data_IF_060672846064
#
_entry.id   IF_060672846064
#
_cell.length_a   1.000
_cell.length_b   1.000
_cell.length_c   1.000
_cell.angle_alpha   90.00
_cell.angle_beta   90.00
_cell.angle_gamma   90.00
#
_symmetry.space_group_name_H-M   'P 1'
#
loop_
_entity.id
_entity.type
_entity.pdbx_description
1 polymer ?
#
# COMPACT_ATOMS: atom_id res chain seq x y z
N UNK A 1 -18.28 -9.06 0.60
CA UNK A 1 -17.72 -9.27 2.06
C UNK A 1 -15.79 -8.75 1.35
N UNK A 2 -15.10 -8.15 1.33
CA UNK A 2 -13.95 -7.66 1.13
C UNK A 2 -13.10 -8.98 2.12
N UNK A 3 -12.37 -10.00 1.90
CA UNK A 3 -11.74 -10.82 2.56
C UNK A 3 -10.49 -10.21 2.74
N UNK A 4 -9.83 -9.84 3.98
CA UNK A 4 -8.61 -9.06 4.81
C UNK A 4 -7.35 -9.98 4.05
N UNK A 5 -6.61 -8.77 3.61
CA UNK A 5 -5.46 -9.75 3.44
C UNK A 5 -4.51 -9.53 4.30
N UNK A 6 -4.06 -10.89 5.00
CA UNK A 6 -3.11 -10.75 6.31
C UNK A 6 -1.19 -10.95 5.42
N UNK A 7 -0.60 -10.42 6.68
CA UNK A 7 0.82 -10.35 6.59
C UNK A 7 1.51 -12.02 6.90
N UNK A 8 2.56 -12.30 7.24
CA UNK A 8 2.86 -13.52 7.41
C UNK A 8 3.16 -13.83 8.48
N UNK A 9 2.50 -12.89 9.50
CA UNK A 9 2.16 -13.56 10.92
C UNK A 9 0.62 -13.38 11.10
N UNK A 10 0.09 -13.43 9.94
CA UNK A 10 -1.47 -13.30 10.01
C UNK A 10 -1.95 -12.68 10.47
N UNK A 11 -1.46 -11.09 10.46
CA UNK A 11 -2.35 -9.94 11.07
C UNK A 11 -2.85 -9.07 10.12
N UNK A 12 -4.17 -8.33 9.88
CA UNK A 12 -4.63 -7.79 9.23
C UNK A 12 -3.90 -6.62 8.40
N UNK A 13 -3.40 -6.70 7.43
CA UNK A 13 -2.92 -5.53 6.59
C UNK A 13 -4.39 -4.07 6.45
N UNK A 14 -3.40 -2.95 6.49
CA UNK A 14 -4.38 -2.17 5.74
C UNK A 14 -4.62 -1.20 4.28
N UNK A 15 -5.94 -1.26 4.43
CA UNK A 15 -6.47 -0.88 2.91
C UNK A 15 -6.07 0.35 3.48
N UNK A 16 -5.38 1.29 1.91
CA UNK A 16 -5.45 2.99 1.48
C UNK A 16 -5.61 3.28 0.45
N UNK A 17 -6.07 4.17 -0.43
CA UNK A 17 -6.00 4.53 -1.61
C UNK A 17 -4.75 5.48 -1.97
N UNK A 18 -4.69 5.81 -2.76
CA UNK A 18 -3.49 7.22 -3.50
C UNK A 18 -4.77 8.33 -4.58
N UNK A 19 -4.12 9.39 -4.99
CA UNK A 19 -4.81 9.88 -5.88
C UNK A 19 -4.85 9.19 -7.00
N UNK A 20 -5.77 9.74 -8.19
CA UNK A 20 -6.43 8.95 -9.27
C UNK A 20 -5.43 9.53 -10.52
N UNK A 21 -4.53 10.54 -10.39
CA UNK A 21 -3.39 10.66 -11.23
C UNK A 21 -2.59 10.14 -10.42
N UNK A 22 -2.30 9.29 -9.79
CA UNK A 22 -0.94 8.31 -9.48
C UNK A 22 -1.41 7.31 -10.12
N UNK A 23 -2.54 6.43 -9.53
CA UNK A 23 -3.41 5.76 -10.15
C UNK A 23 -3.05 5.36 -12.20
N UNK A 24 -3.21 6.56 -12.82
CA UNK A 24 -2.85 6.57 -14.05
C UNK A 24 -2.02 5.99 -14.29
N UNK A 25 -0.78 5.95 -14.02
CA UNK A 25 0.65 5.82 -14.33
C UNK A 25 0.45 4.09 -13.71
N UNK A 26 -0.46 3.13 -13.44
CA UNK A 26 -0.59 1.67 -13.03
C UNK A 26 0.49 1.01 -14.02
N UNK A 27 -0.34 1.49 -15.39
CA UNK A 27 -0.05 0.51 -16.37
C UNK A 27 0.99 1.04 -17.50
N UNK A 28 0.64 2.30 -17.55
CA UNK A 28 1.44 3.67 -18.76
C UNK A 28 2.88 3.72 -18.19
N UNK A 29 3.61 3.85 -16.81
CA UNK A 29 4.67 3.89 -16.02
C UNK A 29 4.75 3.03 -14.89
N UNK A 30 5.00 2.12 -14.64
CA UNK A 30 4.58 1.06 -13.42
C UNK A 30 5.93 1.37 -12.77
N UNK A 31 7.83 2.00 -13.14
CA UNK A 31 8.20 2.27 -12.18
C UNK A 31 7.87 3.77 -11.54
N UNK A 32 7.06 4.84 -12.14
CA UNK A 32 6.40 6.04 -11.66
C UNK A 32 5.66 6.05 -10.22
N UNK A 33 4.52 4.93 -10.91
CA UNK A 33 3.34 4.30 -10.30
C UNK A 33 4.35 4.03 -8.61
N UNK A 34 4.93 3.32 -8.05
CA UNK A 34 5.91 3.16 -6.86
C UNK A 34 6.59 4.28 -6.41
N UNK A 35 6.79 4.99 -7.65
CA UNK A 35 7.71 6.13 -7.03
C UNK A 35 6.83 7.06 -5.91
N UNK A 36 5.50 7.26 -6.55
CA UNK A 36 4.34 8.39 -6.50
C UNK A 36 3.55 7.46 -5.03
N UNK A 37 3.65 6.22 -4.82
CA UNK A 37 3.31 5.64 -4.17
C UNK A 37 3.87 5.47 -3.02
N UNK A 38 5.14 5.25 -3.08
CA UNK A 38 6.25 5.41 -2.14
C UNK A 38 6.01 6.61 -1.09
N UNK A 39 6.29 7.79 -2.01
CA UNK A 39 6.42 9.15 -1.23
C UNK A 39 5.30 9.39 -0.99
N UNK A 40 4.06 8.94 -1.54
CA UNK A 40 2.67 9.11 -0.75
C UNK A 40 2.66 8.68 0.65
N UNK A 41 3.13 7.41 0.78
CA UNK A 41 3.04 7.04 1.92
C UNK A 41 4.04 7.19 3.18
N UNK A 42 5.13 7.63 2.77
CA UNK A 42 6.08 7.78 3.56
C UNK A 42 6.57 9.16 4.49
N UNK A 43 5.54 9.88 3.63
CA UNK A 43 4.98 11.37 3.83
C UNK A 43 3.73 11.09 5.02
N UNK A 44 2.33 10.19 4.98
CA UNK A 44 1.48 10.22 5.98
C UNK A 44 1.72 9.38 6.71
N UNK A 45 2.58 8.28 6.47
CA UNK A 45 2.48 6.72 7.00
C UNK A 45 4.14 6.12 6.88
N UNK A 46 4.46 6.72 8.31
CA UNK A 46 5.85 6.36 8.27
C UNK A 46 6.33 5.25 9.05
N UNK A 47 5.93 4.59 9.42
CA UNK A 47 5.17 3.37 10.38
C UNK A 47 4.51 2.03 9.73
N UNK A 48 4.32 2.57 8.16
CA UNK A 48 3.95 1.75 7.55
C UNK A 48 5.33 0.49 5.89
N UNK A 49 4.95 -0.32 5.60
CA UNK A 49 5.34 -0.38 4.58
C UNK A 49 4.29 -0.75 3.35
N UNK A 50 4.35 -0.26 2.02
CA UNK A 50 3.96 -0.76 1.04
C UNK A 50 4.16 -2.44 0.41
N UNK A 51 2.83 -2.76 0.88
CA UNK A 51 3.21 -4.41 0.10
C UNK A 51 2.63 -5.13 -0.88
N UNK A 52 1.50 -4.32 -1.76
CA UNK A 52 0.88 -4.64 -3.12
C UNK A 52 0.00 -3.28 -2.93
N UNK A 53 -0.48 -3.73 -4.35
CA UNK A 53 -1.33 -2.59 -4.85
C UNK A 53 -2.83 -4.06 -5.96
N UNK A 54 -3.78 -3.64 -5.56
CA UNK A 54 -4.45 -4.12 -6.17
C UNK A 54 -5.65 -3.09 -6.96
N UNK A 55 -5.06 -3.14 -8.66
CA UNK A 55 -5.97 -2.30 -9.26
C UNK A 55 -6.95 -1.97 -9.85
N UNK A 56 -7.36 -3.26 -9.69
CA UNK A 56 -9.23 -3.67 -9.83
C UNK A 56 -10.18 -2.58 -8.90
N UNK A 57 -9.58 -2.74 -7.59
CA UNK A 57 -10.25 -2.15 -6.35
C UNK A 57 -9.70 -0.77 -5.80
N UNK A 58 -8.83 -0.46 -6.86
CA UNK A 58 -7.60 1.07 -6.33
C UNK A 58 -7.44 0.87 -4.83
N UNK A 59 -7.21 0.05 -4.86
CA UNK A 59 -6.46 -0.52 -2.99
C UNK A 59 -5.01 -0.53 -3.22
N UNK A 60 -3.81 0.47 -2.12
CA UNK A 60 -2.69 -0.03 -1.86
C UNK A 60 -3.09 -0.54 -0.17
N UNK A 61 -2.60 -1.62 -0.33
CA UNK A 61 -2.56 -2.73 1.13
C UNK A 61 -0.92 -2.37 1.76
N UNK A 62 -0.63 -1.94 3.07
CA UNK A 62 -0.24 -1.78 4.17
C UNK A 62 0.01 -2.47 4.92
N UNK A 63 1.33 -2.79 5.41
CA UNK A 63 1.65 -3.30 6.71
C UNK A 63 2.24 -2.25 7.48
N UNK A 64 1.45 -2.60 8.97
CA UNK A 64 2.05 -2.05 9.98
C UNK A 64 3.75 -2.96 10.46
N UNK A 65 4.25 -1.54 10.04
CA UNK A 65 6.18 -1.64 10.84
C UNK A 65 6.05 -1.87 12.41
N UNK A 66 5.60 -2.41 12.84
CA UNK A 66 5.46 -3.04 14.79
C UNK A 66 6.73 -3.55 14.80
N UNK A 67 7.80 -2.90 15.57
CA UNK A 67 8.73 -2.74 16.30
C UNK A 67 8.28 -3.99 16.95
N UNK A 68 8.50 -5.14 17.04
CA UNK A 68 8.18 -6.22 18.13
C UNK A 68 9.02 -5.92 19.45
N UNK A 69 8.64 -5.36 20.22
CA UNK A 69 9.42 -4.88 21.75
C UNK A 69 9.06 -6.46 22.11
N UNK A 70 9.64 -7.50 21.49
CA UNK A 70 10.47 -8.55 22.15
C UNK A 70 11.48 -8.11 23.59
#
# INVERSE_FOLDING_TARGET
MFEPKLDEFGRPMCRSGVAEWIWAFYRSDPRRFKEEVKKHFELGYPNYTVRSANYEQRVIWLQENRSDRL
#
